data_IF_564965962180
#
_entry.id   IF_564965962180
#
_cell.length_a   1.000
_cell.length_b   1.000
_cell.length_c   1.000
_cell.angle_alpha   90.00
_cell.angle_beta   90.00
_cell.angle_gamma   90.00
#
_symmetry.space_group_name_H-M   'P 1'
#
loop_
_entity.id
_entity.type
_entity.pdbx_description
1 polymer ?
#
# COMPACT_ATOMS: atom_id res chain seq x y z
N UNK A 1 -0.42 -1.74 1.01
CA UNK A 1 0.03 -0.74 0.42
C UNK A 1 -0.63 -0.62 -0.04
N UNK A 2 -0.67 1.12 -0.60
CA UNK A 2 -1.66 2.12 -1.05
C UNK A 2 -2.44 2.77 -0.34
N UNK A 3 -3.40 4.05 -0.69
CA UNK A 3 -3.93 5.40 -0.13
C UNK A 3 -5.20 4.47 0.77
N UNK A 4 -5.39 3.30 0.02
CA UNK A 4 -7.16 2.67 1.06
C UNK A 4 -6.25 2.58 2.29
N UNK A 5 -4.83 2.10 2.79
CA UNK A 5 -5.00 1.70 3.53
C UNK A 5 -4.37 2.44 4.49
N UNK A 6 -3.40 3.43 3.85
CA UNK A 6 -2.39 4.87 4.73
C UNK A 6 -4.08 6.02 4.97
N UNK A 7 -5.16 5.74 4.27
CA UNK A 7 -6.21 6.74 4.90
C UNK A 7 -6.94 5.95 5.51
N UNK A 8 -6.96 5.16 6.02
CA UNK A 8 -7.63 4.27 7.33
C UNK A 8 -6.63 4.03 8.35
N UNK A 9 -5.24 4.10 8.28
CA UNK A 9 -4.70 4.25 9.25
C UNK A 9 -4.49 5.98 10.01
N UNK A 10 -4.85 6.69 8.89
CA UNK A 10 -4.65 8.51 9.51
C UNK A 10 -6.17 8.62 9.79
N UNK A 11 -7.10 7.67 9.60
CA UNK A 11 -8.54 8.25 10.41
C UNK A 11 -8.13 7.52 11.92
N UNK A 12 -7.71 6.60 12.07
CA UNK A 12 -7.84 6.09 13.33
C UNK A 12 -6.42 6.56 14.19
N UNK A 13 -5.57 7.56 13.46
CA UNK A 13 -4.47 8.20 14.24
C UNK A 13 -5.40 9.45 14.16
N UNK A 14 -5.99 9.90 13.29
CA UNK A 14 -6.98 11.30 13.97
C UNK A 14 -8.03 11.21 15.27
N UNK A 15 -8.36 9.76 15.03
CA UNK A 15 -9.45 9.46 16.18
C UNK A 15 -9.10 9.14 17.51
N UNK A 16 -7.27 8.51 16.99
CA UNK A 16 -6.74 8.99 18.80
C UNK A 16 -6.02 10.45 18.93
N UNK A 17 -6.29 11.38 18.51
CA UNK A 17 -6.06 13.05 18.90
C UNK A 17 -4.86 13.12 18.36
N UNK A 18 -4.27 11.96 17.66
CA UNK A 18 -3.11 12.78 16.83
C UNK A 18 -2.91 13.27 15.38
N UNK A 19 -2.25 14.53 14.73
CA UNK A 19 -2.60 14.80 13.75
C UNK A 19 -2.37 14.26 12.25
N UNK A 20 -2.64 12.31 12.28
CA UNK A 20 -2.08 12.04 11.05
C UNK A 20 -0.41 11.70 10.84
N UNK A 21 -0.50 12.20 9.45
CA UNK A 21 1.13 11.91 8.67
C UNK A 21 1.42 13.80 9.22
N UNK A 22 0.97 14.52 9.66
CA UNK A 22 1.79 15.38 9.56
C UNK A 22 2.93 15.74 10.97
N UNK A 23 2.43 15.13 12.18
CA UNK A 23 2.92 14.92 13.83
C UNK A 23 3.73 13.49 13.61
N UNK A 24 3.80 12.59 12.51
CA UNK A 24 4.34 11.46 13.00
C UNK A 24 5.41 10.87 11.82
N UNK A 25 6.43 10.29 12.71
CA UNK A 25 7.52 9.77 12.18
C UNK A 25 7.12 9.21 10.79
N UNK A 26 7.78 9.31 9.42
CA UNK A 26 7.33 8.03 8.62
C UNK A 26 7.18 6.62 8.54
N UNK A 27 8.84 6.41 9.61
CA UNK A 27 8.50 4.74 10.05
C UNK A 27 7.73 4.14 10.61
N UNK A 28 7.20 4.87 11.94
CA UNK A 28 5.95 4.89 12.53
C UNK A 28 4.82 4.66 11.52
N UNK A 29 4.43 5.43 10.92
CA UNK A 29 3.21 5.63 9.56
C UNK A 29 2.94 4.16 9.34
N UNK A 30 4.55 3.83 8.58
CA UNK A 30 4.46 2.58 7.54
C UNK A 30 4.51 1.31 8.08
N UNK A 31 4.92 1.36 9.41
CA UNK A 31 4.87 0.61 10.38
C UNK A 31 3.92 -0.16 11.01
N UNK A 32 2.85 0.72 11.46
CA UNK A 32 1.10 1.11 11.73
C UNK A 32 0.00 0.24 10.15
N UNK A 33 0.57 0.82 9.26
CA UNK A 33 0.19 0.40 7.99
C UNK A 33 0.56 -0.95 7.47
N UNK A 34 1.71 -1.49 8.18
CA UNK A 34 1.51 -2.90 7.70
C UNK A 34 1.04 -3.36 8.69
N UNK A 35 1.26 -3.26 9.98
CA UNK A 35 0.20 -4.08 10.89
C UNK A 35 -1.30 -4.00 10.86
N UNK A 36 -1.80 -2.99 10.16
CA UNK A 36 -2.85 -2.75 10.37
C UNK A 36 -3.47 -3.95 8.77
N UNK A 37 -2.54 -3.62 7.98
CA UNK A 37 -2.65 -4.54 6.70
C UNK A 37 -2.84 -6.16 7.11
N UNK A 38 -1.88 -6.51 8.07
CA UNK A 38 -1.66 -7.78 8.52
C UNK A 38 -3.06 -8.17 9.38
N UNK A 39 -3.51 -7.66 10.25
CA UNK A 39 -4.77 -7.54 11.25
C UNK A 39 -5.81 -8.39 9.93
N UNK A 40 -5.70 -7.49 8.79
CA UNK A 40 -6.90 -7.70 7.71
C UNK A 40 -7.16 -8.91 6.98
N UNK A 41 -5.48 -9.31 6.51
CA UNK A 41 -5.26 -10.75 6.22
C UNK A 41 -5.36 -11.75 6.98
N UNK A 42 -5.35 -11.45 8.20
CA UNK A 42 -5.51 -12.45 9.31
C UNK A 42 -6.95 -13.24 9.34
N UNK A 43 -7.77 -11.98 9.38
CA UNK A 43 -9.38 -12.20 9.69
C UNK A 43 -10.02 -12.46 8.11
N UNK A 44 -9.51 -11.74 6.98
CA UNK A 44 -10.11 -12.84 5.77
C UNK A 44 -9.42 -13.91 5.37
N UNK A 45 -8.28 -14.72 5.77
CA UNK A 45 -7.50 -15.40 5.85
C UNK A 45 -8.98 -16.91 6.51
N UNK A 46 -8.68 -16.45 7.63
CA UNK A 46 -10.03 -17.05 8.50
C UNK A 46 -11.28 -17.20 8.30
N UNK A 47 -11.99 -16.36 7.58
CA UNK A 47 -13.04 -16.36 6.49
C UNK A 47 -13.59 -16.80 5.64
N UNK A 48 -12.06 -16.89 4.84
CA UNK A 48 -12.15 -18.41 3.18
C UNK A 48 -12.00 -19.18 3.73
N UNK A 49 -11.18 -19.86 4.49
CA UNK A 49 -10.73 -20.96 5.21
C UNK A 49 -12.35 -21.36 5.66
N UNK A 50 -13.16 -20.92 6.78
CA UNK A 50 -14.40 -20.70 7.23
C UNK A 50 -15.45 -20.60 5.85
N UNK A 51 -15.61 -20.51 4.62
CA UNK A 51 -16.34 -20.55 3.62
C UNK A 51 -15.76 -22.13 2.94
N UNK A 52 -14.56 -22.80 3.05
CA UNK A 52 -14.46 -23.63 2.37
C UNK A 52 -13.24 -23.58 1.19
N UNK A 53 -12.37 -22.45 0.94
CA UNK A 53 -12.21 -22.22 -0.17
C UNK A 53 -10.67 -23.09 0.41
N UNK A 54 -10.04 -23.12 -0.66
CA UNK A 54 -8.97 -24.24 -0.46
C UNK A 54 -7.91 -23.16 -1.75
N UNK A 55 -7.01 -23.23 -0.10
CA UNK A 55 -5.36 -21.94 -0.96
C UNK A 55 -4.62 -22.51 0.15
N UNK A 56 -3.32 -22.31 -0.18
CA UNK A 56 -2.29 -21.94 0.69
C UNK A 56 -2.31 -20.98 1.81
N UNK A 57 -3.14 -21.25 2.72
CA UNK A 57 -2.79 -19.87 3.97
C UNK A 57 -2.20 -20.06 5.34
N UNK A 58 -0.85 -20.58 4.97
CA UNK A 58 0.55 -20.55 5.63
C UNK A 58 1.50 -20.04 5.41
N UNK A 59 1.32 -19.54 3.83
CA UNK A 59 2.29 -19.28 2.83
C UNK A 59 1.68 -18.67 1.42
N UNK A 60 0.72 -17.72 1.96
CA UNK A 60 0.12 -16.89 1.41
C UNK A 60 0.83 -15.79 0.55
N UNK A 61 0.90 -15.45 -0.83
CA UNK A 61 1.27 -13.88 -1.24
C UNK A 61 0.85 -12.61 -0.82
N UNK A 62 1.83 -11.77 0.02
CA UNK A 62 1.45 -10.80 0.48
C UNK A 62 2.12 -9.81 -0.64
N UNK A 63 1.51 -8.39 -0.68
CA UNK A 63 2.54 -7.66 -1.30
C UNK A 63 3.47 -6.87 -0.48
N UNK A 64 3.07 -6.96 0.94
CA UNK A 64 3.84 -6.32 1.49
C UNK A 64 5.18 -6.74 1.96
N UNK A 65 5.34 -8.33 1.50
CA UNK A 65 6.30 -8.97 1.71
C UNK A 65 7.95 -8.78 1.45
N UNK A 66 8.76 -9.09 1.64
CA UNK A 66 9.88 -8.06 1.80
C UNK A 66 10.67 -9.01 -0.16
N UNK A 67 10.20 -10.14 -0.33
CA UNK A 67 10.40 -11.06 -1.54
C UNK A 67 9.55 -10.53 -2.40
N UNK A 68 8.30 -10.02 -2.23
CA UNK A 68 7.54 -9.11 -3.47
C UNK A 68 8.05 -7.78 -3.36
N UNK A 69 8.42 -7.03 -3.01
CA UNK A 69 9.11 -5.33 -2.95
C UNK A 69 10.56 -5.62 -3.52
N UNK A 70 11.52 -6.73 -3.52
CA UNK A 70 12.22 -6.94 -3.94
C UNK A 70 12.33 -7.51 -5.48
N UNK A 71 11.30 -8.24 -5.38
CA UNK A 71 10.74 -8.24 -7.07
C UNK A 71 10.48 -7.29 -8.12
N UNK A 72 9.60 -6.62 -7.09
CA UNK A 72 9.08 -5.17 -7.83
C UNK A 72 9.71 -4.05 -8.11
N UNK A 73 11.09 -4.12 -6.94
CA UNK A 73 12.63 -3.15 -7.37
C UNK A 73 12.94 -3.20 -8.57
N UNK A 74 12.85 -4.69 -8.89
CA UNK A 74 14.25 -5.45 -10.09
C UNK A 74 13.35 -5.38 -10.96
N UNK A 75 12.13 -5.37 -11.02
CA UNK A 75 11.88 -5.11 -12.64
C UNK A 75 11.71 -3.91 -12.72
N UNK A 76 11.49 -2.44 -12.25
CA UNK A 76 11.63 -1.06 -12.42
C UNK A 76 13.10 -0.95 -12.66
N UNK A 77 13.83 -1.65 -12.17
CA UNK A 77 15.35 -1.51 -12.94
C UNK A 77 15.72 -2.08 -14.10
N UNK A 78 14.75 -3.49 -14.30
CA UNK A 78 14.69 -3.61 -16.31
C UNK A 78 14.27 -2.30 -17.23
N UNK A 79 13.22 -1.70 -16.74
CA UNK A 79 13.03 -0.48 -17.17
C UNK A 79 14.07 0.91 -17.60
N UNK A 80 14.49 1.12 -16.19
CA UNK A 80 15.71 2.01 -15.98
C UNK A 80 16.47 1.09 -17.36
N UNK A 81 17.31 0.13 -17.36
CA UNK A 81 18.21 0.13 -17.96
C UNK A 81 17.93 -0.28 -19.22
N UNK A 82 16.60 -0.22 -19.87
CA UNK A 82 16.31 -0.62 -21.36
C UNK A 82 16.08 0.85 -21.69
N UNK A 83 15.47 2.01 -20.94
CA UNK A 83 15.17 3.58 -21.36
C UNK A 83 13.77 3.71 -21.09
N UNK A 84 13.20 2.26 -21.13
CA UNK A 84 11.86 2.49 -20.89
C UNK A 84 11.19 3.77 -19.53
N UNK A 85 12.01 3.71 -18.80
CA UNK A 85 11.52 4.67 -17.51
C UNK A 85 12.15 5.69 -17.78
N UNK A 86 11.33 6.69 -17.69
CA UNK A 86 11.70 8.19 -17.90
C UNK A 86 11.02 9.15 -16.52
N UNK A 87 11.27 10.14 -16.26
CA UNK A 87 11.06 11.62 -15.56
C UNK A 87 10.92 12.68 -15.92
N UNK A 88 9.45 13.18 -15.87
CA UNK A 88 9.47 14.28 -16.81
C UNK A 88 8.10 15.47 -16.23
N UNK A 89 7.94 16.51 -16.63
CA UNK A 89 7.07 17.21 -15.77
C UNK A 89 5.54 17.48 -17.14
N UNK A 90 4.36 16.89 -16.53
CA UNK A 90 3.62 16.63 -17.05
C UNK A 90 1.88 17.28 -16.21
N UNK A 91 1.56 17.82 -16.74
CA UNK A 91 -0.17 18.40 -15.65
C UNK A 91 -1.13 16.91 -15.38
N UNK A 92 -1.14 16.41 -14.11
CA UNK A 92 -1.60 15.51 -13.36
C UNK A 92 -2.57 15.71 -12.63
N UNK A 93 -3.59 14.40 -12.96
CA UNK A 93 -4.88 14.27 -11.90
C UNK A 93 -3.65 14.49 -10.59
N UNK A 94 -4.56 15.40 -9.63
CA UNK A 94 -3.75 15.57 -8.36
C UNK A 94 -4.95 15.31 -7.20
N UNK A 95 -4.96 14.57 -6.48
CA UNK A 95 -6.18 14.33 -5.27
C UNK A 95 -5.57 15.56 -4.45
N UNK A 96 -6.53 16.27 -3.86
CA UNK A 96 -6.30 17.52 -2.77
C UNK A 96 -6.30 16.68 -1.49
N UNK A 97 -7.08 16.02 -1.22
CA UNK A 97 -7.24 15.08 0.25
C UNK A 97 -6.00 14.41 0.51
N UNK A 98 -5.76 13.74 -0.37
CA UNK A 98 -4.58 12.41 -0.32
C UNK A 98 -3.21 13.01 -0.61
N UNK A 99 -3.00 14.24 -1.03
CA UNK A 99 -1.89 15.20 -1.32
C UNK A 99 -0.60 14.33 -2.30
N UNK A 100 -1.45 13.74 -3.27
CA UNK A 100 -0.52 12.70 -4.54
C UNK A 100 -1.27 13.34 -5.74
N UNK A 101 -0.50 12.26 -6.54
CA UNK A 101 -0.69 12.49 -8.11
C UNK A 101 -1.31 10.88 -7.94
N UNK A 102 -2.69 10.86 -9.10
CA UNK A 102 -3.09 9.88 -9.50
C UNK A 102 -3.05 9.26 -11.33
N UNK A 103 -2.90 7.94 -11.07
CA UNK A 103 -2.98 7.11 -12.28
C UNK A 103 -4.58 8.34 -13.52
N UNK A 104 -4.43 8.45 -14.27
CA UNK A 104 -5.68 7.98 -15.24
C UNK A 104 -6.72 7.04 -15.33
N UNK A 105 -6.10 5.79 -14.76
CA UNK A 105 -7.08 4.44 -14.21
C UNK A 105 -7.46 5.02 -12.97
N UNK A 106 -7.39 5.76 -12.07
CA UNK A 106 -7.72 6.13 -10.61
C UNK A 106 -8.68 7.22 -10.65
N UNK A 107 -9.11 7.71 -11.88
CA UNK A 107 -9.89 8.86 -11.65
C UNK A 107 -11.37 7.97 -12.77
N UNK A 108 -12.70 8.76 -11.92
CA UNK A 108 -13.71 8.22 -12.94
C UNK A 108 -14.24 9.74 -12.73
#
# INVERSE_FOLDING_TARGET
>A
HGLPIEWKVEEDFRAKGKNGTKDSDPVGFRTACRDFAQGWVDVQSSEFQRIGILGDFKNPYVTMDKKSEAMIAREIHKFLMNGGLYRGSKPVMWSVPEQTALAEAEVE
#
